data_IF_433641467455
#
_entry.id   IF_433641467455
#
_cell.length_a   1.000
_cell.length_b   1.000
_cell.length_c   1.000
_cell.angle_alpha   90.00
_cell.angle_beta   90.00
_cell.angle_gamma   90.00
#
_symmetry.space_group_name_H-M   'P 1'
#
loop_
_entity.id
_entity.type
_entity.pdbx_description
1 polymer ?
#
# COMPACT_ATOMS: atom_id res chain seq x y z
N UNK A 1 -16.01 -11.52 -17.26
CA UNK A 1 -15.52 -10.83 -16.10
C UNK A 1 -15.65 -12.10 -15.25
N UNK A 2 -14.14 -12.31 -14.64
CA UNK A 2 -14.20 -13.47 -13.61
C UNK A 2 -15.51 -13.01 -12.37
N UNK A 3 -15.67 -13.94 -11.47
CA UNK A 3 -16.68 -13.56 -10.21
C UNK A 3 -15.44 -12.67 -9.67
N UNK A 4 -14.52 -12.78 -9.20
CA UNK A 4 -13.44 -12.11 -8.23
C UNK A 4 -13.17 -10.64 -9.10
N UNK A 5 -13.82 -10.48 -10.17
CA UNK A 5 -13.45 -9.10 -10.46
C UNK A 5 -13.88 -7.96 -9.83
N UNK A 6 -12.53 -6.73 -9.37
CA UNK A 6 -12.78 -5.25 -8.79
C UNK A 6 -13.62 -4.60 -9.53
N UNK A 7 -14.01 -4.93 -10.93
CA UNK A 7 -14.77 -3.84 -11.45
C UNK A 7 -16.26 -3.78 -11.28
N UNK A 8 -16.27 -2.26 -10.69
CA UNK A 8 -17.74 -2.31 -10.15
C UNK A 8 -17.58 -2.17 -8.53
N UNK A 9 -16.10 -1.85 -7.94
CA UNK A 9 -15.96 -2.14 -6.54
C UNK A 9 -15.68 -0.29 -6.29
N UNK A 10 -16.58 0.52 -5.50
CA UNK A 10 -16.18 1.79 -5.28
C UNK A 10 -15.83 1.93 -3.80
N UNK A 11 -14.97 2.72 -2.98
CA UNK A 11 -15.01 2.76 -1.81
C UNK A 11 -15.13 4.31 -1.32
N UNK A 12 -16.30 4.52 -0.25
CA UNK A 12 -16.78 5.88 -0.27
C UNK A 12 -15.55 6.84 0.09
N UNK A 13 -15.03 7.98 0.55
CA UNK A 13 -14.29 8.81 0.52
C UNK A 13 -14.45 8.40 2.45
N UNK A 14 -12.64 8.41 2.81
CA UNK A 14 -12.11 8.31 3.81
C UNK A 14 -11.36 9.50 4.47
N UNK A 15 -11.17 9.78 5.79
CA UNK A 15 -10.23 10.45 6.56
C UNK A 15 -9.12 10.08 6.70
N UNK A 16 -7.99 11.04 5.75
CA UNK A 16 -6.75 10.81 5.96
C UNK A 16 -6.02 11.37 7.56
N UNK A 17 -7.20 11.77 8.25
CA UNK A 17 -6.68 11.88 9.94
C UNK A 17 -6.67 10.95 10.49
N UNK A 18 -7.84 10.26 10.21
CA UNK A 18 -8.55 8.34 11.12
C UNK A 18 -7.62 7.85 10.32
N UNK A 19 -6.98 7.74 9.11
CA UNK A 19 -6.11 6.98 8.45
C UNK A 19 -4.71 6.99 9.21
N UNK A 20 -4.60 7.85 9.75
CA UNK A 20 -2.77 7.94 10.06
C UNK A 20 -3.86 7.38 11.67
N UNK A 21 -4.29 7.36 12.31
CA UNK A 21 -4.77 7.15 13.66
C UNK A 21 -4.69 5.66 13.63
N UNK A 22 -5.79 5.03 12.60
CA UNK A 22 -6.02 3.52 12.88
C UNK A 22 -4.12 2.87 12.37
N UNK A 23 -2.91 3.75 11.20
CA UNK A 23 -2.55 3.10 10.80
C UNK A 23 -1.15 2.89 11.90
N UNK A 24 -1.59 3.50 12.73
CA UNK A 24 -0.83 3.87 14.17
C UNK A 24 -1.09 2.43 14.99
N UNK A 25 -2.86 2.98 15.50
CA UNK A 25 -3.51 2.13 16.60
C UNK A 25 -3.25 0.71 16.14
N UNK A 26 -2.89 -0.11 14.85
CA UNK A 26 -2.99 -1.25 14.33
C UNK A 26 -1.85 -1.72 13.83
N UNK A 27 -0.63 -1.20 14.72
CA UNK A 27 0.46 -1.33 14.58
C UNK A 27 1.28 -1.25 13.30
N UNK A 28 0.78 -0.94 12.32
CA UNK A 28 1.38 -0.93 10.77
C UNK A 28 2.95 -0.20 10.97
N UNK A 29 3.06 0.80 11.68
CA UNK A 29 4.34 1.32 12.41
C UNK A 29 5.33 0.47 12.67
N UNK A 30 4.87 -0.49 12.95
CA UNK A 30 6.08 -1.89 13.41
C UNK A 30 7.44 -2.19 12.21
N UNK A 31 6.62 -1.96 11.19
CA UNK A 31 6.89 -3.13 9.51
C UNK A 31 7.51 -1.48 8.71
N UNK A 32 6.11 -0.47 9.00
CA UNK A 32 6.04 0.62 7.93
C UNK A 32 6.65 1.94 8.55
N UNK A 33 7.25 2.64 7.56
CA UNK A 33 6.91 4.09 7.83
C UNK A 33 6.71 4.46 6.50
N UNK A 34 5.93 6.13 6.41
CA UNK A 34 5.30 6.58 5.27
C UNK A 34 6.20 8.30 5.16
N UNK A 35 6.48 8.21 3.90
CA UNK A 35 7.19 9.53 3.12
C UNK A 35 6.00 10.62 3.64
N UNK A 36 7.28 11.37 4.13
CA UNK A 36 6.40 13.11 4.69
C UNK A 36 5.77 13.08 5.83
N UNK A 37 6.07 11.96 6.45
CA UNK A 37 5.08 11.81 7.68
C UNK A 37 5.72 11.76 8.92
N UNK A 38 6.50 13.10 9.09
CA UNK A 38 7.45 13.28 10.21
C UNK A 38 6.58 13.23 12.04
N UNK A 39 5.44 12.61 12.14
CA UNK A 39 4.83 13.18 13.11
C UNK A 39 4.52 11.67 13.73
N UNK A 40 5.11 10.53 12.86
CA UNK A 40 4.58 8.92 13.65
C UNK A 40 5.50 9.31 15.14
N UNK A 41 4.87 8.16 15.87
CA UNK A 41 5.29 8.24 17.31
C UNK A 41 6.77 7.30 17.13
N UNK A 42 7.46 7.63 17.58
CA UNK A 42 9.00 7.36 17.95
C UNK A 42 8.57 5.80 18.49
N UNK A 43 9.91 4.76 17.72
CA UNK A 43 9.42 3.18 18.45
C UNK A 43 10.69 3.21 19.41
N UNK A 44 9.78 2.63 19.96
CA UNK A 44 11.03 2.08 21.47
C UNK A 44 11.91 1.04 20.80
N UNK A 45 12.01 0.15 19.39
CA UNK A 45 12.71 -0.67 19.31
C UNK A 45 13.07 -0.46 17.58
N UNK A 46 14.09 -0.79 16.92
CA UNK A 46 14.16 -0.93 15.41
C UNK A 46 13.40 -1.52 14.82
N UNK A 47 13.00 -1.54 14.08
CA UNK A 47 12.41 -2.76 12.97
C UNK A 47 13.15 -3.50 12.06
N UNK A 48 12.51 -4.53 12.60
CA UNK A 48 13.14 -5.76 12.12
C UNK A 48 12.83 -5.99 10.55
N UNK A 49 11.53 -5.32 9.76
CA UNK A 49 11.60 -5.60 8.88
C UNK A 49 11.16 -4.23 8.11
N UNK A 50 12.08 -2.82 7.03
CA UNK A 50 11.24 -1.35 6.88
C UNK A 50 10.82 -1.57 5.71
N UNK A 51 10.13 -1.17 5.53
CA UNK A 51 9.08 -0.60 4.12
C UNK A 51 8.85 0.44 4.03
N UNK A 52 9.35 1.45 3.16
CA UNK A 52 9.25 2.79 3.60
C UNK A 52 7.76 3.16 2.18
N UNK A 53 6.42 3.64 2.61
CA UNK A 53 5.18 3.70 2.04
C UNK A 53 5.35 4.92 1.34
N UNK A 54 4.40 5.79 0.23
CA UNK A 54 4.47 7.12 -0.29
C UNK A 54 5.69 6.76 -1.13
N UNK A 55 5.83 8.51 -1.13
CA UNK A 55 6.59 9.07 -2.58
C UNK A 55 6.21 9.04 -4.00
N UNK A 56 7.57 9.29 -4.47
CA UNK A 56 6.98 9.12 -6.05
C UNK A 56 6.80 7.90 -7.02
N UNK A 57 6.04 7.64 -7.60
CA UNK A 57 5.54 6.54 -8.33
C UNK A 57 5.70 6.22 -9.51
N UNK A 58 6.03 5.63 -10.59
CA UNK A 58 5.84 5.62 -12.27
C UNK A 58 4.53 5.18 -12.39
N UNK A 59 3.75 4.65 -11.42
CA UNK A 59 2.60 4.17 -11.75
C UNK A 59 1.30 4.18 -10.60
N UNK A 60 0.12 4.73 -10.84
CA UNK A 60 -0.91 4.77 -9.95
C UNK A 60 -1.38 3.77 -8.61
N UNK A 61 -0.85 3.98 -7.56
CA UNK A 61 -1.36 3.21 -6.73
C UNK A 61 -3.43 3.46 -6.47
N UNK A 62 -3.78 2.56 -6.49
CA UNK A 62 -5.26 2.58 -6.96
C UNK A 62 -5.59 2.48 -5.43
N UNK A 63 -6.68 2.25 -5.09
CA UNK A 63 -7.50 2.07 -3.48
C UNK A 63 -7.52 0.37 -3.36
N UNK A 64 -7.90 -0.47 -5.12
CA UNK A 64 -7.71 -1.86 -5.15
C UNK A 64 -6.65 -1.99 -4.50
N UNK A 65 -5.78 -1.67 -4.98
CA UNK A 65 -4.40 -2.10 -4.94
C UNK A 65 -3.90 -1.96 -3.47
N UNK A 66 -4.05 -0.79 -2.91
CA UNK A 66 -3.88 -0.84 -1.31
C UNK A 66 -4.48 -1.48 -0.10
N UNK A 67 -5.42 -1.44 -0.57
CA UNK A 67 -6.87 -2.42 0.27
C UNK A 67 -5.83 -3.64 0.18
N UNK A 68 -6.20 -4.32 -0.94
CA UNK A 68 -5.82 -5.88 -1.25
C UNK A 68 -4.55 -6.27 -0.97
N UNK A 69 -3.22 -5.28 -0.80
CA UNK A 69 -2.41 -5.22 0.24
C UNK A 69 -2.63 -5.63 1.71
N UNK A 70 -3.41 -4.57 2.12
CA UNK A 70 -3.15 -4.95 3.31
C UNK A 70 -4.46 -5.97 3.79
N UNK A 71 -5.47 -6.45 3.24
CA UNK A 71 -6.32 -7.77 3.59
C UNK A 71 -5.95 -9.20 3.15
N UNK A 72 -5.13 -8.89 1.93
CA UNK A 72 -4.36 -10.40 1.46
C UNK A 72 -2.81 -9.99 1.16
N UNK A 73 -2.18 -9.69 2.53
CA UNK A 73 -0.87 -9.37 2.22
C UNK A 73 0.11 -10.96 1.58
N UNK A 74 -0.70 -11.93 1.36
CA UNK A 74 0.05 -12.97 0.51
C UNK A 74 0.14 -12.70 -0.67
N UNK A 75 -0.68 -11.91 -1.13
CA UNK A 75 -1.12 -12.40 -2.55
C UNK A 75 -0.32 -11.81 -3.47
N UNK A 76 0.13 -11.36 -3.29
CA UNK A 76 1.89 -10.31 -4.33
C UNK A 76 3.06 -9.94 -3.49
N UNK A 77 3.49 -10.76 -3.11
CA UNK A 77 5.05 -10.39 -2.98
C UNK A 77 5.78 -10.59 -4.11
N UNK A 78 6.85 -10.00 -4.34
CA UNK A 78 7.76 -9.77 -5.43
C UNK A 78 8.70 -11.09 -5.33
N UNK A 79 9.21 -11.73 -6.31
CA UNK A 79 10.01 -12.71 -5.80
C UNK A 79 11.38 -12.40 -5.53
N UNK A 80 11.69 -11.59 -5.88
CA UNK A 80 12.83 -10.96 -5.48
C UNK A 80 13.18 -10.68 -3.71
N UNK A 81 11.89 -10.70 -3.39
CA UNK A 81 11.41 -10.02 -1.80
C UNK A 81 11.08 -11.39 -1.03
N UNK A 82 10.53 -12.10 -1.39
CA UNK A 82 10.02 -13.51 -0.83
C UNK A 82 10.96 -13.87 0.50
N UNK A 83 12.19 -14.22 0.32
CA UNK A 83 13.12 -14.49 1.27
C UNK A 83 13.21 -13.39 2.72
N UNK A 84 12.84 -11.94 2.16
CA UNK A 84 12.88 -10.83 3.39
C UNK A 84 11.38 -10.93 4.02
N UNK A 85 10.21 -11.14 3.48
CA UNK A 85 8.91 -10.73 3.79
C UNK A 85 8.28 -11.92 4.00
N UNK A 86 8.65 -13.11 3.62
CA UNK A 86 7.51 -14.21 3.89
C UNK A 86 8.23 -15.33 5.39
N UNK A 87 7.30 -16.22 5.66
CA UNK A 87 7.84 -16.93 6.62
C UNK A 87 8.11 -18.51 5.65
N UNK A 88 8.43 -19.51 6.45
CA UNK A 88 9.28 -20.47 5.48
C UNK A 88 8.03 -21.43 4.78
N UNK A 89 6.89 -21.07 5.07
CA UNK A 89 5.48 -21.46 4.30
C UNK A 89 5.15 -20.38 3.06
N UNK A 90 6.06 -19.74 2.95
CA UNK A 90 5.79 -18.41 1.86
C UNK A 90 4.89 -17.52 2.01
N UNK A 91 3.80 -17.14 3.23
CA UNK A 91 2.79 -16.11 3.72
C UNK A 91 3.69 -15.04 4.02
N UNK A 92 3.12 -14.10 3.96
CA UNK A 92 3.46 -12.69 4.41
C UNK A 92 3.87 -12.79 5.92
N UNK A 93 4.92 -12.00 5.63
CA UNK A 93 5.65 -11.19 7.84
C UNK A 93 4.61 -10.42 8.05
N UNK A 94 3.65 -9.70 7.26
CA UNK A 94 2.79 -8.74 7.33
C UNK A 94 1.21 -9.63 8.01
N UNK A 95 0.91 -8.64 9.34
CA UNK A 95 -0.59 -9.53 9.81
C UNK A 95 -1.62 -9.57 8.66
N UNK A 96 -2.46 -10.70 8.86
CA UNK A 96 -4.30 -10.54 7.43
C UNK A 96 -4.80 -9.39 8.51
N UNK A 97 -5.09 -8.58 8.44
CA UNK A 97 -6.10 -7.47 9.18
C UNK A 97 -7.84 -7.67 8.37
N UNK A 98 -7.66 -8.88 7.74
CA UNK A 98 -9.29 -9.10 7.67
C UNK A 98 -10.07 -9.27 8.43
N UNK A 99 -9.69 -9.55 9.84
CA UNK A 99 -10.59 -10.40 11.38
C UNK A 99 -10.74 -8.96 11.90
N UNK A 100 -9.41 -7.96 12.28
CA UNK A 100 -9.55 -7.35 13.04
C UNK A 100 -9.58 -5.53 12.79
N UNK A 101 -9.61 -5.56 11.96
CA UNK A 101 -9.60 -4.48 10.88
C UNK A 101 -10.96 -3.99 10.42
N UNK A 102 -11.50 -2.87 11.10
CA UNK A 102 -12.81 -2.41 10.65
C UNK A 102 -12.97 -2.20 9.23
N UNK A 103 -14.11 -2.19 8.69
CA UNK A 103 -14.47 -1.58 6.78
C UNK A 103 -13.85 0.32 6.80
N UNK A 104 -14.38 0.87 8.00
CA UNK A 104 -13.85 2.02 8.24
C UNK A 104 -12.42 2.26 8.43
N UNK A 105 -11.57 1.95 9.24
CA UNK A 105 -10.25 1.56 9.45
C UNK A 105 -9.34 1.51 8.25
N UNK A 106 -9.76 0.70 7.07
CA UNK A 106 -9.79 -0.01 6.26
C UNK A 106 -9.43 0.87 5.06
N UNK A 107 -10.76 1.92 4.43
CA UNK A 107 -10.95 2.67 4.02
C UNK A 107 -10.03 4.04 4.64
N UNK A 108 -10.08 4.71 5.14
CA UNK A 108 -9.32 6.23 6.13
C UNK A 108 -7.91 5.36 5.85
N UNK A 109 -7.21 4.17 6.01
CA UNK A 109 -5.92 3.97 5.69
C UNK A 109 -5.88 4.42 4.34
N UNK A 110 -6.28 3.33 3.24
CA UNK A 110 -6.46 3.91 1.94
C UNK A 110 -6.07 5.28 1.81
N UNK A 111 -7.13 6.18 1.89
CA UNK A 111 -7.11 7.61 1.56
C UNK A 111 -6.10 8.05 2.30
N UNK A 112 -5.63 7.89 3.93
CA UNK A 112 -4.06 8.52 4.21
C UNK A 112 -2.88 7.96 3.40
N UNK A 113 -3.07 6.97 2.99
CA UNK A 113 -2.02 6.29 2.30
C UNK A 113 -1.63 7.03 0.77
N UNK A 114 -2.58 6.88 0.65
CA UNK A 114 -2.99 7.56 -1.29
C UNK A 114 -3.11 9.05 -1.48
N UNK A 115 -3.41 9.97 -0.35
CA UNK A 115 -2.54 11.08 -0.07
C UNK A 115 -1.26 11.32 -0.09
N UNK A 116 -0.32 9.99 -0.14
CA UNK A 116 1.06 10.18 -0.01
C UNK A 116 1.63 9.67 -1.20
N UNK A 117 1.57 9.45 -1.97
CA UNK A 117 2.04 9.34 -3.38
C UNK A 117 1.85 9.70 -4.53
N UNK A 118 2.61 10.66 -4.87
CA UNK A 118 2.79 11.23 -6.11
C UNK A 118 3.27 10.31 -7.41
N UNK A 119 2.62 11.02 -8.15
CA UNK A 119 2.19 9.93 -9.44
C UNK A 119 3.50 10.87 -10.58
N UNK A 120 4.54 10.55 -11.07
CA UNK A 120 6.11 11.06 -11.94
C UNK A 120 5.59 10.50 -12.67
N UNK A 121 5.27 10.66 -14.23
CA UNK A 121 5.40 10.52 -15.29
C UNK A 121 6.99 10.75 -15.87
N UNK A 122 7.96 9.73 -16.08
CA UNK A 122 9.08 9.57 -16.40
C UNK A 122 9.22 10.68 -17.78
N UNK A 123 10.16 11.02 -18.29
CA UNK A 123 10.17 11.99 -19.27
C UNK A 123 10.52 11.09 -20.30
N UNK A 124 9.89 9.91 -20.71
CA UNK A 124 10.38 8.90 -21.85
C UNK A 124 9.91 9.61 -23.26
N UNK A 125 10.66 10.57 -24.06
CA UNK A 125 10.23 10.42 -25.32
C UNK A 125 9.98 9.34 -26.08
N UNK A 126 8.61 9.50 -26.16
CA UNK A 126 7.66 8.36 -27.07
C UNK A 126 8.41 8.35 -28.32
N UNK A 127 9.27 7.96 -28.61
CA UNK A 127 10.11 7.84 -30.74
C UNK A 127 8.79 7.63 -30.99
N UNK A 128 8.09 8.59 -31.67
CA UNK A 128 6.85 8.92 -32.55
C UNK A 128 7.60 7.44 -33.79
N UNK A 129 6.73 6.40 -33.55
CA UNK A 129 6.92 5.61 -34.53
C UNK A 129 6.07 6.43 -35.29
N UNK A 130 7.15 6.82 -36.75
CA UNK A 130 6.81 7.44 -37.71
C UNK A 130 5.56 6.53 -39.16
N UNK A 131 5.08 6.94 -38.92
CA UNK A 131 3.94 6.87 -40.16
C UNK A 131 4.40 7.98 -41.05
N UNK A 132 5.60 6.88 -42.36
CA UNK A 132 5.70 7.45 -43.15
C UNK A 132 5.29 7.06 -44.28
N UNK A 133 4.53 8.19 -45.44
CA UNK A 133 3.45 8.00 -46.22
C UNK A 133 3.48 6.78 -46.91
#
# INVERSE_FOLDING_TARGET
MSEKSPVGFRLPEGSIWKGKTAFVELGCITCHSVVDEDLMPEMTAPRKIHVVLGGEITRVKTYGQLVTSIINPSHVISPQYRDKYTDAEGNSLMTDFSKEMTVEQMIDIAEFLQARYEVVIPDYAYNEYGYGP
#
